data_IF_107241539202
#
_entry.id   IF_107241539202
#
_cell.length_a   1.000
_cell.length_b   1.000
_cell.length_c   1.000
_cell.angle_alpha   90.00
_cell.angle_beta   90.00
_cell.angle_gamma   90.00
#
_symmetry.space_group_name_H-M   'P 1'
#
loop_
_entity.id
_entity.type
_entity.pdbx_description
1 polymer ?
#
# COMPACT_ATOMS: atom_id res chain seq x y z
N UNK A 1 1.99 -27.25 12.27
CA UNK A 1 1.98 -27.34 13.36
C UNK A 1 3.07 -25.98 13.77
N UNK A 2 3.79 -25.54 12.64
CA UNK A 2 4.52 -24.71 12.38
C UNK A 2 4.31 -23.10 12.30
N UNK A 3 2.97 -23.39 12.04
CA UNK A 3 2.50 -21.86 11.70
C UNK A 3 1.84 -21.66 13.42
N UNK A 4 1.64 -22.65 14.25
CA UNK A 4 0.79 -22.57 15.44
C UNK A 4 1.99 -22.22 16.58
N UNK A 5 3.05 -22.59 16.11
CA UNK A 5 4.50 -22.36 17.22
C UNK A 5 4.74 -20.83 16.86
N UNK A 6 4.57 -20.60 15.49
CA UNK A 6 4.79 -18.88 15.36
C UNK A 6 3.56 -18.00 15.89
N UNK A 7 2.40 -18.43 15.71
CA UNK A 7 1.31 -17.61 16.19
C UNK A 7 1.19 -17.98 18.00
N UNK A 8 1.86 -18.99 18.42
CA UNK A 8 2.37 -18.77 20.32
C UNK A 8 3.30 -17.83 20.45
N UNK A 9 4.91 -17.75 19.76
CA UNK A 9 5.96 -16.72 19.80
C UNK A 9 5.11 -15.01 19.58
N UNK A 10 4.17 -15.25 18.78
CA UNK A 10 3.80 -13.55 18.61
C UNK A 10 2.74 -13.29 19.32
N UNK A 11 1.97 -14.40 20.36
CA UNK A 11 0.94 -13.93 21.32
C UNK A 11 1.73 -13.52 22.99
N UNK A 12 3.28 -14.26 22.73
CA UNK A 12 4.03 -14.14 23.88
C UNK A 12 4.93 -12.83 23.86
N UNK A 13 4.92 -11.85 22.95
CA UNK A 13 5.98 -10.86 22.28
C UNK A 13 5.81 -10.12 24.24
N UNK A 14 5.28 -10.09 25.04
CA UNK A 14 5.36 -9.50 26.59
C UNK A 14 6.96 -10.35 27.20
N UNK A 15 6.95 -11.53 26.90
CA UNK A 15 8.05 -11.59 27.24
C UNK A 15 9.34 -11.37 26.38
N UNK A 16 10.70 -10.94 27.41
CA UNK A 16 11.76 -10.51 26.84
C UNK A 16 12.25 -11.59 26.01
N UNK A 17 12.65 -12.51 26.56
CA UNK A 17 13.22 -14.08 26.23
C UNK A 17 12.43 -14.74 24.88
N UNK A 18 11.23 -14.33 24.57
CA UNK A 18 10.74 -14.72 23.41
C UNK A 18 10.52 -13.72 22.32
N UNK A 19 10.88 -12.77 22.70
CA UNK A 19 10.82 -11.36 21.63
C UNK A 19 11.72 -11.43 20.67
N UNK A 20 13.38 -12.27 21.18
CA UNK A 20 14.51 -12.45 20.59
C UNK A 20 13.93 -13.38 19.06
N UNK A 21 13.41 -14.37 20.15
CA UNK A 21 13.42 -15.40 19.11
C UNK A 21 12.40 -15.48 17.85
N UNK A 22 11.13 -14.47 18.01
CA UNK A 22 10.25 -13.69 17.12
C UNK A 22 10.71 -12.98 16.35
N UNK A 23 11.88 -12.15 16.37
CA UNK A 23 12.42 -10.99 15.63
C UNK A 23 13.45 -12.06 14.70
N UNK A 24 13.90 -13.42 15.52
CA UNK A 24 14.79 -14.41 14.35
C UNK A 24 13.95 -14.89 13.65
N UNK A 25 12.59 -14.89 13.82
CA UNK A 25 11.62 -15.88 13.23
C UNK A 25 11.09 -14.72 11.96
N UNK A 26 10.75 -13.62 12.18
CA UNK A 26 10.22 -13.08 11.66
C UNK A 26 11.41 -12.50 10.27
N UNK A 27 12.75 -12.54 10.80
CA UNK A 27 13.60 -12.60 9.55
C UNK A 27 13.54 -13.65 8.60
N UNK A 28 13.43 -14.67 9.10
CA UNK A 28 12.96 -15.83 8.59
C UNK A 28 11.73 -16.27 7.95
N UNK A 29 10.80 -15.25 8.07
CA UNK A 29 9.72 -15.99 7.92
C UNK A 29 9.19 -16.49 6.39
N UNK A 30 10.09 -15.55 5.26
CA UNK A 30 9.75 -15.67 3.78
C UNK A 30 10.17 -17.48 3.78
N UNK A 31 11.23 -17.52 4.65
CA UNK A 31 11.82 -19.31 4.00
C UNK A 31 10.52 -20.21 4.77
N UNK A 32 10.25 -19.78 5.90
CA UNK A 32 9.29 -20.94 7.16
C UNK A 32 8.22 -20.86 6.20
N UNK A 33 7.66 -19.84 5.48
CA UNK A 33 6.39 -19.86 4.76
C UNK A 33 6.22 -20.80 3.22
N UNK A 34 7.63 -20.46 2.63
CA UNK A 34 8.20 -21.37 1.65
C UNK A 34 7.95 -22.78 2.11
N UNK A 35 8.50 -23.06 3.19
CA UNK A 35 8.75 -24.63 3.63
C UNK A 35 7.31 -25.01 4.37
N UNK A 36 6.51 -24.07 4.85
CA UNK A 36 5.37 -24.53 5.25
C UNK A 36 3.88 -24.94 3.87
N UNK A 37 4.15 -24.02 2.56
CA UNK A 37 3.14 -23.97 1.59
C UNK A 37 3.92 -25.46 0.71
N UNK A 38 5.16 -25.80 0.53
CA UNK A 38 5.31 -26.74 -0.20
C UNK A 38 5.66 -28.00 0.74
N UNK A 39 5.23 -28.36 1.87
CA UNK A 39 4.81 -29.29 3.11
C UNK A 39 3.08 -29.43 2.69
N UNK A 40 2.69 -28.41 3.10
CA UNK A 40 1.20 -28.38 2.44
C UNK A 40 0.88 -29.10 1.11
N UNK A 41 1.67 -28.76 0.28
CA UNK A 41 1.13 -29.27 -1.46
C UNK A 41 1.77 -30.77 -1.50
N UNK A 42 2.55 -31.12 -0.55
CA UNK A 42 3.37 -32.34 -0.78
C UNK A 42 1.82 -33.37 0.07
N UNK A 43 1.22 -32.77 1.44
CA UNK A 43 0.66 -33.09 1.74
C UNK A 43 -0.77 -33.40 0.72
N UNK A 44 -1.34 -32.15 0.45
CA UNK A 44 -2.37 -32.65 -0.63
C UNK A 44 -2.44 -33.56 -1.76
N UNK A 45 -1.38 -33.40 -2.55
CA UNK A 45 -0.66 -34.73 -2.77
C UNK A 45 -1.09 -36.27 -2.82
N UNK A 46 -1.08 -36.42 -1.30
CA UNK A 46 -1.09 -37.89 -0.91
C UNK A 46 -2.31 -38.45 -0.17
N UNK A 47 -3.01 -37.23 0.28
CA UNK A 47 -4.07 -36.96 1.17
C UNK A 47 -5.55 -36.81 0.17
N UNK A 48 -4.95 -35.75 -0.80
CA UNK A 48 -6.89 -35.41 -1.40
C UNK A 48 -6.69 -33.37 -0.94
N UNK A 49 -7.22 -33.23 -1.97
CA UNK A 49 -7.20 -31.69 -2.65
C UNK A 49 -7.76 -30.86 -1.13
N UNK A 50 -9.42 -31.82 -0.51
CA UNK A 50 -10.11 -30.86 0.78
C UNK A 50 -9.82 -31.43 2.05
N UNK A 51 -8.84 -32.01 2.15
CA UNK A 51 -7.82 -32.66 3.50
C UNK A 51 -7.03 -31.83 4.38
N UNK A 52 -7.84 -31.41 5.35
CA UNK A 52 -7.06 -30.62 6.31
C UNK A 52 -7.20 -29.26 6.36
N UNK A 53 -7.75 -28.62 4.80
CA UNK A 53 -8.15 -27.47 4.71
C UNK A 53 -8.48 -26.25 5.63
N UNK A 54 -9.59 -27.05 5.80
CA UNK A 54 -10.04 -26.08 7.38
C UNK A 54 -8.97 -25.48 8.34
N UNK A 55 -8.75 -26.62 8.56
CA UNK A 55 -7.53 -26.38 9.87
C UNK A 55 -6.41 -25.81 9.25
N UNK A 56 -6.07 -25.80 8.12
CA UNK A 56 -4.83 -24.86 7.63
C UNK A 56 -4.85 -23.99 7.36
N UNK A 57 -6.42 -23.12 6.89
CA UNK A 57 -6.89 -21.80 6.80
C UNK A 57 -6.60 -21.39 7.82
N UNK A 58 -7.67 -21.81 9.40
CA UNK A 58 -7.68 -21.34 10.46
C UNK A 58 -6.34 -21.04 11.18
N UNK A 59 -5.41 -21.53 10.70
CA UNK A 59 -4.23 -21.37 11.45
C UNK A 59 -3.46 -20.25 10.60
N UNK A 60 -3.65 -19.96 9.28
CA UNK A 60 -3.67 -18.60 9.07
C UNK A 60 -4.54 -17.60 9.59
N UNK A 61 -5.59 -17.94 9.62
CA UNK A 61 -6.29 -16.94 10.47
C UNK A 61 -5.72 -16.25 11.69
N UNK A 62 -5.94 -17.37 12.40
CA UNK A 62 -4.98 -16.82 13.86
C UNK A 62 -3.94 -16.25 14.12
N UNK A 63 -3.25 -16.59 13.22
CA UNK A 63 -1.81 -16.11 12.73
C UNK A 63 -2.17 -14.36 12.63
N UNK A 64 -2.47 -13.96 11.67
CA UNK A 64 -3.06 -12.70 11.38
C UNK A 64 -3.71 -12.62 12.67
N UNK A 65 -4.54 -13.34 12.97
CA UNK A 65 -4.90 -12.51 14.89
C UNK A 65 -4.26 -11.91 15.74
N UNK A 66 -3.35 -12.52 15.86
CA UNK A 66 -2.34 -12.47 16.84
C UNK A 66 -1.41 -11.83 16.65
N UNK A 67 -1.18 -11.40 15.01
CA UNK A 67 -0.35 -10.09 14.50
C UNK A 67 -1.20 -8.67 14.84
N UNK A 68 -2.36 -8.81 14.74
CA UNK A 68 -3.02 -7.98 14.59
C UNK A 68 -3.06 -7.11 16.51
N UNK A 69 -3.78 -8.30 17.72
CA UNK A 69 -3.08 -7.77 18.53
C UNK A 69 -2.19 -7.47 19.05
N UNK A 70 -0.71 -8.32 18.38
CA UNK A 70 0.51 -7.46 18.92
C UNK A 70 0.63 -6.00 18.37
N UNK A 71 -0.24 -5.73 17.04
CA UNK A 71 0.12 -4.15 16.42
C UNK A 71 -0.71 -3.54 16.94
N UNK A 72 -1.94 -3.52 17.67
CA UNK A 72 -2.84 -2.54 18.06
C UNK A 72 -2.67 -2.66 20.05
N UNK A 73 -1.73 -3.49 20.58
CA UNK A 73 -1.26 -3.11 21.99
C UNK A 73 -0.19 -2.14 22.22
N UNK A 74 -0.10 -0.84 23.25
CA UNK A 74 0.85 0.01 23.38
C UNK A 74 2.13 -0.64 24.54
N UNK A 75 2.24 -1.41 23.45
CA UNK A 75 3.94 -2.18 24.02
C UNK A 75 5.34 -1.28 23.37
N UNK A 76 5.54 -0.73 24.16
CA UNK A 76 6.55 0.04 23.64
C UNK A 76 8.05 -0.85 23.31
N UNK A 77 8.06 -1.62 23.80
CA UNK A 77 9.39 -2.65 24.28
C UNK A 77 9.28 -3.59 23.12
N UNK A 78 8.02 -3.89 22.12
CA UNK A 78 7.86 -4.30 20.79
C UNK A 78 7.90 -3.33 19.68
N UNK A 79 8.14 -2.00 19.54
CA UNK A 79 8.42 -1.33 18.40
C UNK A 79 8.98 -1.70 17.42
N UNK A 80 10.20 -2.34 17.91
CA UNK A 80 11.38 -3.12 17.31
C UNK A 80 10.93 -4.48 16.52
N UNK A 81 9.75 -5.29 17.01
CA UNK A 81 8.99 -6.32 16.70
C UNK A 81 7.96 -6.38 16.12
N UNK A 82 7.04 -4.89 16.05
CA UNK A 82 6.52 -4.39 15.12
C UNK A 82 6.78 -4.06 13.97
N UNK A 83 7.85 -2.98 13.59
CA UNK A 83 8.83 -2.67 12.73
C UNK A 83 8.65 -3.74 11.90
N UNK A 84 9.46 -5.16 12.22
CA UNK A 84 9.84 -6.08 11.90
C UNK A 84 8.84 -6.85 11.44
N UNK A 85 7.49 -7.29 11.76
CA UNK A 85 6.26 -7.73 11.29
C UNK A 85 5.95 -7.07 9.70
N UNK A 86 6.16 -6.01 9.89
CA UNK A 86 5.89 -4.59 8.93
C UNK A 86 6.65 -5.03 7.91
N UNK A 87 7.84 -4.98 7.84
CA UNK A 87 8.83 -5.27 6.98
C UNK A 87 9.10 -6.66 6.30
N UNK A 88 8.85 -7.73 7.04
CA UNK A 88 9.23 -8.89 6.37
C UNK A 88 7.71 -9.95 6.44
N UNK A 89 6.35 -9.76 7.13
CA UNK A 89 5.44 -10.36 6.90
C UNK A 89 4.63 -10.21 4.84
N UNK A 90 4.84 -9.07 4.91
CA UNK A 90 4.67 -8.88 2.89
C UNK A 90 5.61 -10.07 1.92
N UNK A 91 6.27 -10.59 2.59
CA UNK A 91 7.46 -11.51 1.97
C UNK A 91 7.18 -12.77 1.91
N UNK A 92 5.80 -13.22 2.30
CA UNK A 92 4.78 -14.57 2.75
C UNK A 92 3.72 -14.40 1.46
N UNK A 93 3.22 -13.13 1.03
CA UNK A 93 2.30 -13.11 0.09
C UNK A 93 2.30 -14.00 -1.03
N UNK A 94 3.05 -14.08 -2.09
CA UNK A 94 3.42 -14.80 -2.96
C UNK A 94 3.53 -16.47 -2.91
N UNK A 95 3.98 -16.63 -1.90
CA UNK A 95 3.90 -17.89 -1.46
C UNK A 95 2.18 -18.50 -0.48
N UNK A 96 1.67 -17.74 0.03
CA UNK A 96 0.48 -17.60 0.52
C UNK A 96 -0.51 -18.43 -0.94
N UNK A 97 -0.70 -17.16 -1.48
CA UNK A 97 -1.97 -16.99 -2.70
C UNK A 97 -1.87 -18.54 -3.26
N UNK A 98 -1.47 -19.60 -3.37
CA UNK A 98 -0.97 -20.92 -4.19
C UNK A 98 -1.94 -21.57 -3.06
N UNK A 99 -1.62 -21.71 -2.17
CA UNK A 99 -2.59 -22.31 -0.61
C UNK A 99 -3.88 -22.17 -0.36
N UNK A 100 -4.32 -20.62 -0.41
CA UNK A 100 -5.12 -20.07 0.37
C UNK A 100 -5.52 -18.99 -0.35
N UNK A 101 -7.18 -18.47 -0.17
CA UNK A 101 -7.83 -17.69 -0.93
C UNK A 101 -7.08 -16.46 -1.03
N UNK A 102 -6.90 -15.86 -2.54
CA UNK A 102 -6.41 -14.58 -2.62
C UNK A 102 -6.88 -13.18 -1.76
N UNK A 103 -8.70 -13.04 -2.28
CA UNK A 103 -8.88 -12.39 -1.76
C UNK A 103 -9.45 -12.22 -0.13
N UNK A 104 -9.69 -13.10 0.46
CA UNK A 104 -9.57 -13.47 2.14
C UNK A 104 -7.86 -13.35 2.74
N UNK A 105 -6.96 -13.48 1.94
CA UNK A 105 -5.79 -12.84 2.15
C UNK A 105 -5.44 -11.46 2.08
N UNK A 106 -5.93 -10.45 1.42
CA UNK A 106 -6.36 -9.49 1.02
C UNK A 106 -6.85 -9.12 1.87
N UNK A 107 -7.98 -8.99 2.75
CA UNK A 107 -8.73 -8.95 3.25
C UNK A 107 -8.08 -9.56 5.47
N UNK A 108 -6.80 -9.96 5.21
CA UNK A 108 -6.27 -10.56 6.09
C UNK A 108 -5.19 -9.00 6.37
N UNK A 109 -4.59 -8.86 5.46
CA UNK A 109 -3.72 -7.14 5.46
C UNK A 109 -4.36 -6.61 5.64
N UNK A 110 -5.37 -6.15 4.79
CA UNK A 110 -6.26 -5.11 5.16
C UNK A 110 -6.27 -4.61 7.06
N UNK A 111 -6.86 -5.65 7.37
CA UNK A 111 -7.33 -6.18 9.05
C UNK A 111 -5.57 -5.44 9.67
N UNK A 112 -5.00 -7.06 9.24
CA UNK A 112 -3.45 -6.23 10.14
C UNK A 112 -2.71 -4.96 10.07
N UNK A 113 -2.79 -4.10 9.00
CA UNK A 113 -2.41 -2.92 8.61
C UNK A 113 -3.29 -2.05 9.44
N UNK A 114 -5.00 -1.92 9.34
CA UNK A 114 -5.79 -1.10 10.08
C UNK A 114 -5.53 -1.94 11.61
N UNK A 115 -5.20 -2.24 12.05
CA UNK A 115 -4.51 -2.90 13.54
C UNK A 115 -3.25 -1.74 14.18
N UNK A 116 -2.78 -0.76 13.39
CA UNK A 116 -1.56 -0.06 13.52
C UNK A 116 -2.39 1.36 13.83
N UNK A 117 -1.99 1.60 15.04
CA UNK A 117 -1.92 3.10 15.32
C UNK A 117 -1.48 4.18 13.99
N UNK A 118 -2.55 5.22 14.15
CA UNK A 118 -2.18 6.36 12.82
C UNK A 118 -0.79 6.83 13.13
N UNK A 119 -0.39 7.14 13.98
CA UNK A 119 0.66 7.79 14.46
C UNK A 119 2.06 7.31 14.74
N UNK A 120 2.08 5.90 14.74
CA UNK A 120 2.55 5.03 14.31
C UNK A 120 3.31 4.12 13.40
N UNK A 121 4.82 3.71 13.33
CA UNK A 121 5.41 3.56 12.50
C UNK A 121 4.66 3.72 11.16
N UNK A 122 4.27 5.28 10.80
CA UNK A 122 3.74 5.33 9.60
C UNK A 122 4.72 4.97 8.50
N UNK A 123 5.80 5.32 8.29
CA UNK A 123 7.25 4.92 7.37
C UNK A 123 7.04 3.24 7.22
N UNK A 124 7.01 2.63 8.02
CA UNK A 124 6.78 1.20 7.82
C UNK A 124 5.64 0.41 7.49
N UNK A 125 4.73 1.50 7.61
CA UNK A 125 3.21 1.09 7.37
C UNK A 125 3.09 1.27 6.06
N UNK A 126 3.70 2.36 5.51
CA UNK A 126 3.67 2.38 4.38
C UNK A 126 4.56 1.62 2.91
N UNK A 127 5.40 1.64 3.29
CA UNK A 127 6.78 1.04 3.03
C UNK A 127 5.92 -0.82 2.76
N UNK A 128 5.40 -1.10 3.89
CA UNK A 128 4.77 -2.55 3.76
C UNK A 128 3.66 -2.61 2.83
N UNK A 129 2.79 -1.87 2.79
CA UNK A 129 2.25 -1.53 1.60
C UNK A 129 2.73 -1.31 -0.10
N UNK A 130 3.83 -0.37 -0.03
CA UNK A 130 4.72 -0.77 -1.42
C UNK A 130 4.75 -1.86 -1.66
N UNK A 131 4.99 -3.16 -0.42
CA UNK A 131 5.39 -5.01 -0.44
C UNK A 131 4.62 -5.09 -0.88
N UNK A 132 3.39 -4.91 -0.57
CA UNK A 132 1.34 -5.65 -0.97
C UNK A 132 1.69 -5.08 -2.72
N UNK A 133 1.60 -4.00 -2.79
CA UNK A 133 1.67 -3.60 -4.14
C UNK A 133 2.37 -3.94 -5.04
N UNK A 134 3.41 -4.40 -4.55
CA UNK A 134 4.73 -5.13 -5.31
C UNK A 134 4.34 -6.87 -5.60
N UNK A 135 3.39 -7.21 -4.76
CA UNK A 135 3.43 -8.60 -5.17
C UNK A 135 2.08 -9.42 -5.84
N UNK A 136 2.44 -10.54 -6.42
CA UNK A 136 1.32 -10.73 -7.15
C UNK A 136 -0.57 -11.16 -6.74
N UNK A 137 -0.27 -10.50 -5.52
CA UNK A 137 -1.63 -10.50 -5.13
C UNK A 137 -2.32 -9.16 -5.79
N UNK A 138 -2.10 -7.99 -5.84
CA UNK A 138 -2.38 -6.73 -6.47
C UNK A 138 -2.93 -6.62 -7.80
N UNK A 139 -2.12 -7.59 -8.55
CA UNK A 139 -2.53 -8.14 -10.11
C UNK A 139 -3.97 -8.05 -10.27
N UNK A 140 -4.48 -9.10 -8.96
CA UNK A 140 -5.87 -9.30 -9.35
C UNK A 140 -6.63 -8.23 -8.94
N UNK A 141 -7.59 -8.35 -9.46
CA UNK A 141 -9.04 -6.75 -9.26
C UNK A 141 -9.49 -6.97 -7.91
N UNK A 142 -10.57 -8.46 -7.82
CA UNK A 142 -10.99 -8.45 -6.29
C UNK A 142 -10.37 -7.82 -5.60
N UNK A 143 -8.52 -8.78 -5.25
CA UNK A 143 -7.87 -7.95 -4.17
C UNK A 143 -7.18 -6.67 -4.03
N UNK A 144 -7.53 -6.01 -5.20
CA UNK A 144 -7.41 -4.78 -5.22
C UNK A 144 -8.82 -4.09 -4.40
N UNK A 145 -9.80 -4.92 -4.55
CA UNK A 145 -10.96 -3.77 -4.18
C UNK A 145 -11.01 -4.16 -2.56
N UNK A 146 -10.40 -5.49 -2.32
CA UNK A 146 -10.29 -5.23 -0.81
C UNK A 146 -9.07 -4.41 -0.04
N UNK A 147 -7.89 -4.17 -0.78
CA UNK A 147 -6.90 -3.23 -0.25
C UNK A 147 -6.77 -1.89 -0.54
N UNK A 148 -7.03 -1.77 -1.93
CA UNK A 148 -7.42 -0.58 -2.38
C UNK A 148 -8.05 1.03 -1.48
N UNK A 149 -8.95 0.59 -0.68
CA UNK A 149 -9.65 1.29 -0.32
C UNK A 149 -8.79 2.29 1.10
N UNK A 150 -8.11 0.76 1.64
CA UNK A 150 -7.37 1.61 2.55
C UNK A 150 -6.12 2.17 2.54
N UNK A 151 -5.34 2.01 1.06
CA UNK A 151 -4.06 2.35 0.81
C UNK A 151 -4.36 3.87 0.82
N UNK A 152 -5.58 4.20 0.06
CA UNK A 152 -5.89 5.32 -0.80
C UNK A 152 -6.41 6.34 0.91
N UNK A 153 -6.96 5.50 1.75
CA UNK A 153 -7.43 6.59 3.04
C UNK A 153 -6.22 6.83 3.69
N UNK A 154 -4.54 5.61 4.01
CA UNK A 154 -3.46 6.05 4.45
C UNK A 154 -2.99 6.88 3.60
N UNK A 155 -2.91 7.25 2.52
CA UNK A 155 -2.46 8.55 1.83
C UNK A 155 -2.97 9.45 1.72
N UNK A 156 -4.70 9.23 1.92
CA UNK A 156 -5.07 10.58 1.97
C UNK A 156 -4.90 11.10 3.64
N UNK A 157 -4.95 10.70 4.35
CA UNK A 157 -4.28 10.90 5.67
C UNK A 157 -2.53 11.58 5.51
N UNK A 158 -1.85 11.17 4.84
CA UNK A 158 -0.95 11.44 4.67
C UNK A 158 -0.57 13.29 4.17
N UNK A 159 -1.25 12.98 2.89
CA UNK A 159 -1.67 14.36 2.08
C UNK A 159 -2.75 15.41 1.98
N UNK A 160 -2.93 15.23 3.88
CA UNK A 160 -3.80 16.27 4.62
C UNK A 160 -3.49 17.17 4.62
N UNK A 161 -3.53 18.65 4.44
CA UNK A 161 -3.32 19.93 4.91
C UNK A 161 -2.86 20.08 6.51
N UNK A 162 -3.68 19.32 7.21
CA UNK A 162 -2.97 19.10 8.43
C UNK A 162 -2.01 18.09 9.15
N UNK A 163 -1.39 17.85 8.14
CA UNK A 163 -0.41 16.45 8.32
C UNK A 163 0.75 16.78 8.85
N UNK A 164 0.97 17.29 10.53
CA UNK A 164 1.98 17.56 10.82
C UNK A 164 3.52 16.98 10.70
N UNK A 165 3.52 15.84 9.98
CA UNK A 165 5.05 15.10 9.60
C UNK A 165 4.83 13.96 8.14
N UNK A 166 4.10 14.29 7.38
CA UNK A 166 4.08 13.53 6.27
C UNK A 166 5.34 12.70 5.88
N UNK A 167 5.41 11.44 5.63
CA UNK A 167 6.43 11.06 4.83
C UNK A 167 5.68 10.95 3.55
N UNK A 168 6.62 12.03 2.86
CA UNK A 168 6.64 12.06 1.31
C UNK A 168 6.82 10.97 0.47
N UNK A 169 8.14 10.63 1.53
CA UNK A 169 8.96 9.88 0.69
C UNK A 169 8.36 8.17 0.45
N UNK A 170 7.78 7.99 1.20
CA UNK A 170 7.03 6.34 1.28
C UNK A 170 5.26 6.57 0.67
N UNK A 171 4.81 7.38 0.96
CA UNK A 171 3.60 8.03 0.19
C UNK A 171 3.61 8.28 -1.26
N UNK A 172 5.00 8.62 -1.90
CA UNK A 172 5.02 9.02 -3.07
C UNK A 172 5.15 7.56 -3.50
N UNK A 173 6.25 7.10 -3.34
CA UNK A 173 6.65 5.59 -3.78
C UNK A 173 5.35 4.92 -4.07
N UNK A 174 4.59 4.47 -2.50
CA UNK A 174 3.19 4.05 -2.70
C UNK A 174 2.08 4.01 -4.32
N UNK A 175 1.87 5.62 -3.81
CA UNK A 175 1.10 5.84 -5.20
C UNK A 175 1.63 5.79 -6.22
N UNK A 176 3.15 5.95 -6.11
CA UNK A 176 3.74 5.63 -7.91
C UNK A 176 3.66 3.74 -8.05
N UNK A 177 3.64 3.25 -7.04
CA UNK A 177 3.58 1.87 -7.35
C UNK A 177 2.14 1.34 -7.63
N UNK A 178 1.15 1.49 -7.37
CA UNK A 178 -0.57 1.96 -7.49
C UNK A 178 -0.44 2.13 -9.01
N UNK A 179 -0.49 3.42 -9.19
CA UNK A 179 -0.77 4.03 -10.49
C UNK A 179 0.21 3.23 -11.51
N UNK A 180 1.39 2.69 -11.32
CA UNK A 180 2.23 2.08 -12.68
C UNK A 180 1.55 0.36 -12.68
N UNK A 181 0.74 -0.26 -11.74
CA UNK A 181 -0.19 -0.88 -11.97
C UNK A 181 -1.28 -1.13 -12.41
N UNK A 182 -2.16 -0.14 -11.81
CA UNK A 182 -3.26 -0.09 -12.56
C UNK A 182 -3.28 0.59 -13.93
N UNK A 183 -2.06 0.96 -14.59
CA UNK A 183 -2.32 1.33 -15.80
C UNK A 183 -1.41 0.62 -17.08
N UNK A 184 -1.06 -1.19 -16.52
CA UNK A 184 -1.08 -2.17 -17.09
C UNK A 184 -2.00 -2.34 -17.14
N UNK A 185 -2.46 -2.26 -18.80
CA UNK A 185 -3.89 -2.98 -19.62
C UNK A 185 -3.75 -4.33 -19.34
N UNK A 186 -3.59 -4.95 -19.10
CA UNK A 186 -3.51 -6.38 -18.69
C UNK A 186 -4.07 -6.80 -18.00
N UNK A 187 -3.92 -6.13 -16.99
CA UNK A 187 -4.81 -6.35 -15.23
C UNK A 187 -6.38 -5.34 -15.65
N UNK A 188 -7.44 -6.50 -15.64
CA UNK A 188 -8.07 -6.28 -15.51
C UNK A 188 -8.78 -4.53 -15.00
N UNK A 189 -10.23 -4.39 -15.48
CA UNK A 189 -10.83 -3.24 -15.77
C UNK A 189 -10.22 -2.33 -14.44
N UNK A 190 -9.55 -1.08 -14.54
CA UNK A 190 -9.29 -0.45 -13.24
C UNK A 190 -10.21 1.08 -13.06
N UNK A 191 -11.04 1.06 -13.72
CA UNK A 191 -12.00 2.03 -14.05
C UNK A 191 -12.81 2.53 -12.67
N UNK A 192 -13.07 1.47 -11.57
CA UNK A 192 -13.44 2.20 -10.58
C UNK A 192 -11.82 2.46 -9.59
N UNK A 193 -10.99 1.91 -9.56
CA UNK A 193 -9.66 2.09 -9.26
C UNK A 193 -9.32 3.40 -8.70
N UNK A 194 -9.39 3.82 -10.46
CA UNK A 194 -8.39 5.32 -10.80
C UNK A 194 -10.05 6.42 -10.24
N UNK A 195 -11.09 5.85 -10.42
CA UNK A 195 -11.81 6.92 -9.77
C UNK A 195 -11.70 6.90 -8.07
N UNK A 196 -11.82 5.94 -7.70
CA UNK A 196 -11.48 6.34 -6.20
C UNK A 196 -9.84 6.71 -6.05
N UNK A 197 -8.86 6.50 -6.88
CA UNK A 197 -7.73 7.85 -6.60
C UNK A 197 -8.22 9.04 -6.96
N UNK A 198 -8.72 9.25 -8.20
CA UNK A 198 -9.08 10.83 -8.54
C UNK A 198 -10.17 11.33 -7.56
N UNK A 199 -10.64 10.92 -7.03
CA UNK A 199 -11.85 11.74 -5.70
C UNK A 199 -10.86 11.86 -4.71
N UNK A 200 -10.01 11.06 -3.89
CA UNK A 200 -9.51 10.78 -2.92
C UNK A 200 -8.47 11.64 -2.74
N UNK A 201 -7.48 11.71 -3.82
CA UNK A 201 -6.38 11.94 -3.84
C UNK A 201 -5.84 13.16 -4.83
N UNK A 202 -6.46 13.39 -5.28
CA UNK A 202 -5.99 14.06 -6.94
C UNK A 202 -6.01 16.04 -6.89
N UNK A 203 -7.02 16.29 -6.08
CA UNK A 203 -7.08 17.37 -5.60
C UNK A 203 -5.40 17.62 -4.30
N UNK A 204 -5.25 16.57 -3.09
CA UNK A 204 -4.07 16.45 -2.24
C UNK A 204 -3.16 16.36 -2.87
N UNK A 205 -2.91 15.69 -4.22
CA UNK A 205 -1.60 15.86 -4.44
C UNK A 205 -1.09 17.10 -5.13
N UNK A 206 -2.63 17.86 -5.72
CA UNK A 206 -2.43 19.22 -5.90
C UNK A 206 -1.74 20.13 -5.26
N UNK A 207 -2.50 20.45 -3.79
CA UNK A 207 -2.03 20.60 -2.68
C UNK A 207 -0.74 20.73 -2.08
N UNK A 208 -0.27 19.25 -2.02
CA UNK A 208 1.14 18.97 -1.65
C UNK A 208 1.58 19.53 -2.90
N UNK A 209 2.20 19.39 -4.04
CA UNK A 209 3.02 19.96 -4.70
C UNK A 209 3.20 21.28 -4.50
N UNK A 210 2.04 22.28 -4.46
CA UNK A 210 2.04 23.57 -4.33
C UNK A 210 2.65 24.57 -2.79
N UNK A 211 2.47 23.57 -1.79
CA UNK A 211 2.44 23.49 -0.68
C UNK A 211 4.16 22.86 0.08
N UNK A 212 4.92 22.30 -1.22
CA UNK A 212 6.05 21.96 -0.86
C UNK A 212 7.30 22.72 -1.56
N UNK A 213 8.16 22.55 -0.77
CA UNK A 213 9.27 23.48 -0.83
C UNK A 213 9.81 23.41 -2.37
N UNK A 214 10.49 24.09 -2.97
CA UNK A 214 10.64 24.34 -4.31
C UNK A 214 12.17 23.10 -4.28
N UNK A 215 13.01 23.04 -3.67
CA UNK A 215 14.02 22.37 -3.59
C UNK A 215 13.80 20.81 -3.12
N UNK A 216 12.63 20.26 -2.69
CA UNK A 216 12.05 19.15 -2.09
C UNK A 216 12.39 17.73 -3.29
N UNK A 217 13.48 16.82 -3.18
CA UNK A 217 13.53 15.74 -3.86
C UNK A 217 11.82 14.99 -4.40
N UNK A 218 11.28 15.21 -3.91
CA UNK A 218 9.85 14.39 -3.70
C UNK A 218 8.91 15.06 -5.12
N UNK A 219 8.97 16.38 -5.45
CA UNK A 219 8.34 16.98 -5.81
C UNK A 219 8.21 16.62 -7.40
N UNK A 220 9.17 16.24 -7.82
CA UNK A 220 9.31 15.03 -9.42
C UNK A 220 8.28 14.28 -9.52
N UNK A 221 8.23 13.18 -8.22
CA UNK A 221 7.67 12.38 -7.80
C UNK A 221 5.93 12.57 -7.71
N UNK A 222 5.69 13.44 -6.86
CA UNK A 222 4.06 13.75 -6.68
C UNK A 222 3.53 14.30 -8.12
N UNK A 223 3.82 15.32 -9.10
CA UNK A 223 3.71 15.35 -10.27
C UNK A 223 3.43 14.10 -11.24
N UNK A 224 4.89 13.38 -11.06
CA UNK A 224 4.82 12.13 -11.67
C UNK A 224 3.50 11.46 -11.63
N UNK A 225 2.97 11.78 -10.37
CA UNK A 225 2.11 10.54 -9.96
C UNK A 225 0.52 11.19 -10.45
N UNK A 226 0.49 12.96 -10.44
CA UNK A 226 -0.66 13.73 -10.95
C UNK A 226 -0.68 13.27 -12.21
N UNK A 227 0.12 13.40 -12.93
CA UNK A 227 0.20 13.11 -14.86
C UNK A 227 -0.19 12.07 -14.61
N UNK A 228 -0.03 10.68 -14.05
CA UNK A 228 -0.51 9.25 -14.58
C UNK A 228 -1.71 9.34 -13.78
N UNK A 229 -2.29 9.64 -12.98
CA UNK A 229 -3.89 9.70 -12.74
C UNK A 229 -4.49 10.85 -13.94
N UNK A 230 -3.86 11.67 -13.99
CA UNK A 230 -4.73 12.82 -14.80
C UNK A 230 -4.44 11.87 -16.76
N UNK A 231 -3.44 10.86 -16.97
CA UNK A 231 -3.59 10.08 -18.02
C UNK A 231 -4.24 9.22 -17.97
N UNK A 232 -4.69 8.54 -16.94
CA UNK A 232 -5.42 7.03 -16.65
C UNK A 232 -6.99 7.45 -16.71
N UNK A 233 -7.41 8.51 -15.91
CA UNK A 233 -8.86 9.11 -16.20
C UNK A 233 -9.62 9.07 -17.83
N UNK A 234 -10.58 8.61 -17.73
CA UNK A 234 -11.20 8.36 -19.17
C UNK A 234 -12.56 9.83 -18.59
N UNK A 235 -13.07 10.06 -20.17
CA UNK A 235 -14.09 11.14 -19.89
C UNK A 235 -15.59 10.90 -18.99
N UNK A 236 -15.37 9.56 -18.82
CA UNK A 236 -16.66 9.70 -17.87
C UNK A 236 -15.88 10.17 -16.26
N UNK A 237 -14.86 9.88 -16.15
CA UNK A 237 -13.79 10.54 -14.72
C UNK A 237 -14.56 11.46 -14.66
N UNK A 238 -13.76 12.36 -15.93
CA UNK A 238 -13.94 13.95 -16.03
C UNK A 238 -15.64 14.30 -15.72
N UNK A 239 -16.40 13.89 -16.14
CA UNK A 239 -17.44 14.35 -15.81
C UNK A 239 -18.26 14.10 -14.36
N UNK A 240 -17.70 12.96 -14.26
CA UNK A 240 -17.50 12.57 -12.65
C UNK A 240 -17.20 13.39 -11.42
N UNK A 241 -15.91 13.52 -11.65
CA UNK A 241 -15.30 14.68 -10.91
C UNK A 241 -15.91 15.80 -10.80
N UNK A 242 -16.15 16.35 -12.02
CA UNK A 242 -16.65 17.73 -12.02
C UNK A 242 -18.20 17.93 -11.60
N UNK A 243 -19.06 16.94 -11.13
CA UNK A 243 -20.07 16.73 -10.33
C UNK A 243 -19.85 16.88 -8.96
N UNK A 244 -18.73 16.25 -8.53
CA UNK A 244 -18.84 16.33 -7.10
C UNK A 244 -18.24 17.87 -6.77
N UNK A 245 -18.03 18.68 -7.27
CA UNK A 245 -18.03 20.00 -6.39
C UNK A 245 -19.28 20.67 -6.61
N UNK A 246 -19.51 21.09 -4.89
CA UNK A 246 -20.84 21.83 -4.72
C UNK A 246 -20.66 22.69 -5.67
N UNK A 247 -19.78 23.39 -5.89
CA UNK A 247 -19.61 25.30 -6.31
C UNK A 247 -19.10 25.39 -7.51
N UNK A 248 -19.43 26.53 -8.09
CA UNK A 248 -18.02 26.74 -9.14
C UNK A 248 -17.61 27.34 -8.88
N UNK A 249 -17.31 27.81 -7.55
CA UNK A 249 -15.84 28.15 -6.79
C UNK A 249 -15.15 27.75 -6.55
N UNK A 250 -15.81 26.38 -6.04
CA UNK A 250 -14.69 24.85 -5.92
C UNK A 250 -14.01 24.66 -7.39
N UNK A 251 -14.31 24.45 -8.32
CA UNK A 251 -13.90 24.16 -9.56
C UNK A 251 -13.08 25.13 -10.31
N UNK A 252 -13.15 26.36 -9.82
CA UNK A 252 -12.40 27.72 -10.26
C UNK A 252 -11.10 27.40 -9.49
N UNK A 253 -11.64 26.94 -8.27
CA UNK A 253 -10.03 26.78 -7.11
C UNK A 253 -8.97 26.07 -7.47
N UNK A 254 -9.75 24.98 -7.82
CA UNK A 254 -9.31 23.58 -8.29
C UNK A 254 -8.28 23.47 -9.47
N UNK A 255 -9.02 24.62 -10.41
CA UNK A 255 -8.35 24.47 -11.66
C UNK A 255 -7.27 25.42 -11.64
N UNK A 256 -7.58 26.47 -10.77
CA UNK A 256 -6.15 27.74 -10.40
C UNK A 256 -4.94 27.03 -9.54
N UNK A 257 -5.51 25.71 -8.63
CA UNK A 257 -4.43 25.00 -8.13
C UNK A 257 -3.86 24.12 -9.29
N UNK A 258 -4.05 23.74 -10.06
CA UNK A 258 -3.66 22.58 -10.81
C UNK A 258 -3.19 24.01 -11.65
N UNK A 259 -3.25 25.10 -12.23
CA UNK A 259 -2.68 26.10 -13.41
C UNK A 259 -1.38 26.42 -12.66
N UNK A 260 -1.14 27.03 -11.21
CA UNK A 260 -0.43 27.39 -10.40
C UNK A 260 0.87 26.28 -10.34
N UNK A 261 0.75 24.78 -10.60
CA UNK A 261 1.31 24.11 -10.04
C UNK A 261 2.16 23.78 -11.89
N UNK A 262 1.05 23.67 -12.73
CA UNK A 262 1.78 23.53 -13.99
C UNK A 262 2.66 24.80 -14.16
N UNK A 263 2.22 25.95 -14.14
CA UNK A 263 3.35 27.42 -14.17
C UNK A 263 4.39 27.09 -13.48
N UNK A 264 4.80 26.59 -12.56
CA UNK A 264 5.91 26.72 -11.23
C UNK A 264 6.92 25.42 -11.74
N UNK A 265 5.99 24.54 -12.53
CA UNK A 265 6.77 23.15 -13.07
C UNK A 265 7.71 23.76 -14.65
N UNK A 266 6.83 25.11 -15.52
CA UNK A 266 6.97 25.39 -16.59
C UNK A 266 8.41 25.84 -16.75
N UNK A 267 7.98 27.15 -15.57
CA UNK A 267 8.83 28.18 -15.42
C UNK A 267 10.04 27.73 -14.58
N UNK A 268 10.34 26.86 -14.45
CA UNK A 268 12.10 26.42 -14.23
C UNK A 268 11.91 24.83 -14.54
N UNK A 269 13.19 23.98 -15.14
CA UNK A 269 13.19 22.78 -15.04
C UNK A 269 12.89 21.73 -14.24
N UNK A 270 12.14 21.49 -13.85
CA UNK A 270 12.22 20.13 -12.75
C UNK A 270 12.65 19.07 -12.82
N UNK A 271 13.07 18.67 -14.14
CA UNK A 271 13.72 17.45 -14.69
C UNK A 271 15.32 17.94 -14.62
N UNK A 272 16.24 17.01 -14.58
CA UNK A 272 17.49 17.11 -14.64
C UNK A 272 17.89 17.61 -16.20
N UNK A 273 18.61 18.30 -16.67
CA UNK A 273 19.14 18.64 -18.19
C UNK A 273 19.41 17.63 -19.23
N UNK A 274 19.70 16.65 -18.38
CA UNK A 274 19.75 15.26 -19.48
C UNK A 274 18.50 14.49 -19.39
N UNK A 275 17.11 14.85 -19.07
CA UNK A 275 16.17 14.33 -19.50
C UNK A 275 15.60 14.93 -20.37
N UNK A 276 16.07 15.38 -21.08
CA UNK A 276 15.78 16.35 -22.64
C UNK A 276 14.38 15.91 -23.05
N UNK A 277 14.28 14.24 -23.35
CA UNK A 277 13.23 13.67 -24.11
C UNK A 277 11.68 14.48 -22.74
N UNK A 278 11.73 14.33 -21.29
CA UNK A 278 10.73 14.52 -20.88
C UNK A 278 10.41 16.28 -20.74
N UNK A 279 11.43 16.91 -20.73
CA UNK A 279 11.48 18.58 -21.38
C UNK A 279 10.69 18.76 -22.42
N UNK A 280 10.97 18.12 -23.91
CA UNK A 280 10.00 17.84 -24.85
C UNK A 280 8.73 17.34 -25.00
N UNK A 281 8.13 16.59 -24.13
CA UNK A 281 6.91 16.41 -23.99
C UNK A 281 5.84 17.36 -23.17
N UNK A 282 6.58 17.76 -22.05
CA UNK A 282 6.44 18.69 -21.47
C UNK A 282 6.04 20.33 -21.62
N UNK A 283 6.10 20.50 -23.80
CA UNK A 283 5.99 21.65 -23.84
C UNK A 283 4.83 21.18 -25.11
N UNK A 284 4.76 20.36 -25.42
CA UNK A 284 3.57 20.14 -26.63
C UNK A 284 2.37 20.00 -25.49
#
# INVERSE_FOLDING_TARGET
KLIKVLTWYVRSADDPSYREMLFSSLKAIKYLFRFIVQSRDLYLRFYGQEEGKDQFYDSIRQLFLAFNELMDRPLQEAVKIKAAALKYLPGIINHLKNVFDPVELSELFTKFLQSIPPDQLVHQTLTCMCKVVESDLFLQSECRDALLPLFIDQLSGQLDDNCNKPDYEASGQLLSNILEVLQNKEACDSTQHIQLIMERLLRRINRTVIGMSRQSAHIGRFVACMTAVLRQMQDYHYDHYISTFKTRQDIIDFLMETFIMFKDLIGKRVFPKDWMLMTMTQNK
#
